data_IF_621599247160
#
_entry.id   IF_621599247160
#
_cell.length_a   1.000
_cell.length_b   1.000
_cell.length_c   1.000
_cell.angle_alpha   90.00
_cell.angle_beta   90.00
_cell.angle_gamma   90.00
#
_symmetry.space_group_name_H-M   'P 1'
#
loop_
_entity.id
_entity.type
_entity.pdbx_description
1 polymer ?
#
# COMPACT_ATOMS: atom_id res chain seq x y z
N UNK A 1 16.18 8.81 9.82
CA UNK A 1 15.57 7.51 8.44
C UNK A 1 13.74 7.89 8.47
N UNK A 2 13.62 8.43 7.00
CA UNK A 2 12.21 7.88 6.50
C UNK A 2 11.69 6.72 5.75
N UNK A 3 10.64 6.29 6.38
CA UNK A 3 9.54 4.90 5.63
C UNK A 3 8.40 5.28 4.69
N UNK A 4 8.31 5.60 3.42
CA UNK A 4 6.98 5.87 2.79
C UNK A 4 6.44 5.05 1.56
N UNK A 5 4.70 4.64 1.90
CA UNK A 5 4.55 4.14 1.27
C UNK A 5 3.53 4.89 0.35
N UNK A 6 3.72 4.51 -1.20
CA UNK A 6 3.40 5.16 -2.42
C UNK A 6 2.22 3.89 -2.67
N UNK A 7 1.05 5.05 -2.97
CA UNK A 7 0.17 3.62 -3.40
C UNK A 7 -0.56 4.35 -4.94
N UNK A 8 -0.56 3.57 -6.08
CA UNK A 8 -1.51 3.60 -6.79
C UNK A 8 -2.84 2.84 -6.77
N UNK A 9 -3.74 4.28 -7.27
CA UNK A 9 -4.96 3.79 -7.47
C UNK A 9 -5.21 3.22 -8.60
N UNK A 10 -6.75 2.18 -8.42
CA UNK A 10 -6.86 1.14 -9.53
C UNK A 10 -8.66 0.86 -9.05
N UNK A 11 -9.11 -0.14 -10.22
CA UNK A 11 -10.02 -0.51 -9.90
C UNK A 11 -10.25 -2.84 -10.26
N UNK A 12 -10.60 -3.80 -9.11
CA UNK A 12 -10.50 -5.25 -9.96
C UNK A 12 -11.98 -5.40 -10.77
N UNK A 13 -11.91 -6.49 -11.14
CA UNK A 13 -12.43 -6.97 -12.19
C UNK A 13 -14.03 -7.05 -11.72
N UNK A 14 -14.36 -6.60 -10.53
CA UNK A 14 -15.77 -6.87 -9.56
C UNK A 14 -15.50 -4.87 -9.45
N UNK A 15 -15.18 -4.30 -10.11
CA UNK A 15 -15.33 -2.53 -10.19
C UNK A 15 -14.77 -2.07 -8.99
N UNK A 16 -14.76 -2.85 -7.81
CA UNK A 16 -14.37 -2.41 -6.29
C UNK A 16 -12.76 -1.42 -6.37
N UNK A 17 -12.69 0.01 -5.37
CA UNK A 17 -11.54 0.26 -5.80
C UNK A 17 -10.40 0.08 -5.27
N UNK A 18 -8.94 -0.02 -5.24
CA UNK A 18 -8.19 -0.46 -5.16
C UNK A 18 -6.32 0.15 -4.99
N UNK A 19 -6.17 -0.09 -3.81
CA UNK A 19 -4.82 0.86 -3.78
C UNK A 19 -4.10 -0.09 -3.71
N UNK A 20 -2.59 -0.08 -4.69
CA UNK A 20 -1.57 -1.36 -4.65
C UNK A 20 -0.02 0.00 -4.37
N UNK A 21 0.63 -1.19 -3.88
CA UNK A 21 2.62 -0.51 -3.79
C UNK A 21 3.12 -2.10 -4.66
N UNK A 22 2.48 -2.21 -5.04
CA UNK A 22 2.97 -3.68 -6.13
C UNK A 22 4.17 -3.11 -7.14
N UNK A 23 4.12 -2.11 -7.22
CA UNK A 23 5.33 -1.45 -8.72
C UNK A 23 7.11 -1.93 -8.33
N UNK A 24 7.58 -2.64 -9.75
CA UNK A 24 9.02 -3.25 -9.40
C UNK A 24 10.18 -2.19 -9.84
N UNK A 25 9.67 -0.94 -10.68
CA UNK A 25 11.24 -0.01 -10.40
C UNK A 25 11.00 1.09 -10.11
N UNK A 26 12.38 1.76 -9.52
CA UNK A 26 12.34 3.04 -8.68
C UNK A 26 11.18 4.26 -9.33
N UNK A 27 10.70 4.76 -9.06
CA UNK A 27 9.68 5.64 -9.52
C UNK A 27 8.21 5.34 -9.69
N UNK A 28 7.82 3.71 -9.80
CA UNK A 28 6.57 3.08 -9.62
C UNK A 28 6.14 3.58 -7.99
N UNK A 29 4.48 3.19 -8.02
CA UNK A 29 3.94 2.92 -6.52
C UNK A 29 4.67 1.77 -5.93
N UNK A 30 5.13 2.11 -4.20
CA UNK A 30 6.07 0.75 -3.96
C UNK A 30 6.34 1.57 -2.39
N UNK A 31 6.77 0.98 -1.64
CA UNK A 31 7.67 0.60 -0.42
C UNK A 31 9.26 1.53 -0.47
N UNK A 32 9.50 2.80 -0.36
CA UNK A 32 10.70 3.65 -0.27
C UNK A 32 11.19 3.99 1.25
N UNK A 33 12.29 3.50 1.46
CA UNK A 33 13.45 4.02 2.60
C UNK A 33 13.96 5.20 2.02
N UNK A 34 14.14 6.03 2.58
CA UNK A 34 15.09 7.33 1.76
C UNK A 34 15.98 7.62 3.70
N UNK A 35 17.54 7.50 3.27
CA UNK A 35 18.17 7.43 4.43
C UNK A 35 19.06 8.82 3.75
N UNK A 36 19.06 9.69 5.09
CA UNK A 36 20.15 10.44 5.17
C UNK A 36 21.44 9.99 5.06
N UNK A 37 22.54 10.45 4.72
CA UNK A 37 23.19 10.37 4.50
C UNK A 37 24.66 11.21 5.28
N UNK A 38 24.48 12.43 4.78
CA UNK A 38 25.02 13.91 5.49
C UNK A 38 25.28 14.67 3.85
N UNK A 39 25.94 15.66 4.15
CA UNK A 39 25.76 16.78 2.90
C UNK A 39 25.02 17.15 2.28
N UNK A 40 23.43 17.07 2.13
CA UNK A 40 22.88 17.20 0.99
C UNK A 40 22.09 15.67 0.60
N UNK A 41 23.23 15.05 0.54
CA UNK A 41 23.06 13.43 -0.50
C UNK A 41 21.73 12.52 0.43
N UNK A 42 21.77 12.00 -0.66
CA UNK A 42 20.11 10.99 -0.05
C UNK A 42 20.32 9.73 -0.59
N UNK A 43 20.04 8.26 0.54
CA UNK A 43 19.93 7.22 -0.47
C UNK A 43 18.79 6.53 0.21
N UNK A 44 17.89 6.65 -1.74
CA UNK A 44 16.54 5.95 -1.99
C UNK A 44 16.81 4.29 -2.32
N UNK A 45 16.05 3.98 -1.30
CA UNK A 45 15.71 2.19 -2.04
C UNK A 45 14.12 2.14 -2.00
N UNK A 46 14.00 1.38 -2.91
CA UNK A 46 12.04 0.95 -3.26
C UNK A 46 12.37 -0.84 -2.82
N UNK A 47 11.80 -0.86 -2.09
CA UNK A 47 12.07 -2.54 -1.82
C UNK A 47 10.25 -3.42 -2.18
N UNK A 48 10.85 -3.70 -3.29
CA UNK A 48 10.27 -4.40 -4.05
C UNK A 48 9.05 -5.71 -3.52
N UNK A 49 10.01 -6.15 -2.41
CA UNK A 49 9.38 -7.29 -1.42
C UNK A 49 8.61 -6.86 -0.60
N UNK A 50 8.56 -5.91 -0.21
CA UNK A 50 7.32 -5.55 0.45
C UNK A 50 5.97 -4.96 0.00
N UNK A 51 5.01 -5.11 0.02
CA UNK A 51 3.40 -4.81 -1.36
C UNK A 51 2.45 -4.84 -0.41
N UNK A 52 1.50 -3.83 -0.25
CA UNK A 52 0.65 -3.81 0.30
C UNK A 52 -0.79 -3.54 -0.65
N UNK A 53 -1.92 -4.24 -0.29
CA UNK A 53 -3.15 -4.29 -1.52
C UNK A 53 -4.24 -4.34 -0.33
N UNK A 54 -5.18 -2.48 -0.65
CA UNK A 54 -6.64 -2.27 -0.31
C UNK A 54 -7.41 -2.51 -1.59
N UNK A 55 -8.54 -3.76 -0.94
CA UNK A 55 -9.49 -3.63 -1.52
C UNK A 55 -10.86 -2.50 -0.71
N UNK A 56 -11.48 -1.49 -1.18
CA UNK A 56 -12.28 -0.98 -0.69
C UNK A 56 -13.32 -1.02 -1.14
N UNK A 57 -15.18 -1.44 -0.40
CA UNK A 57 -16.21 -1.72 -1.27
C UNK A 57 -17.19 -1.24 -0.08
N UNK A 58 -17.96 -1.63 -0.65
CA UNK A 58 -19.35 -1.30 0.33
C UNK A 58 -19.64 -3.02 0.31
N UNK A 59 -20.33 -3.00 1.81
CA UNK A 59 -20.63 -4.62 1.84
C UNK A 59 -22.14 -4.81 1.94
N UNK A 60 -22.76 -6.07 2.34
CA UNK A 60 -24.21 -6.50 2.14
C UNK A 60 -25.45 -5.56 2.58
N UNK A 61 -24.60 -4.94 3.77
CA UNK A 61 -25.42 -3.92 4.73
C UNK A 61 -24.93 -2.58 4.53
N UNK A 62 -24.26 -2.30 3.26
CA UNK A 62 -24.33 -0.76 2.60
C UNK A 62 -23.00 0.09 3.52
N UNK A 63 -22.39 -0.44 4.82
CA UNK A 63 -20.96 -0.27 5.19
C UNK A 63 -19.78 -0.07 4.07
N UNK A 64 -19.07 1.39 4.17
CA UNK A 64 -17.96 0.81 2.92
C UNK A 64 -16.65 0.18 4.57
N UNK A 65 -15.89 -0.98 3.71
CA UNK A 65 -15.01 -2.27 4.36
C UNK A 65 -13.95 -1.89 3.31
N UNK A 66 -12.74 -2.26 4.11
CA UNK A 66 -11.48 -2.18 3.44
C UNK A 66 -10.74 -3.43 3.50
N UNK A 67 -10.28 -4.74 2.63
CA UNK A 67 -9.79 -5.75 2.74
C UNK A 67 -8.26 -5.33 2.79
N UNK A 68 -7.43 -5.46 3.16
CA UNK A 68 -6.11 -4.69 3.37
C UNK A 68 -4.99 -6.13 3.91
N UNK A 69 -3.97 -6.19 2.83
CA UNK A 69 -3.16 -7.45 2.52
C UNK A 69 -2.03 -7.14 2.75
N UNK A 70 -0.75 -7.33 3.70
CA UNK A 70 0.24 -6.91 3.21
C UNK A 70 1.37 -7.97 2.93
N UNK A 71 2.20 -8.35 1.95
CA UNK A 71 2.96 -9.30 2.10
C UNK A 71 4.63 -9.10 2.13
N UNK A 72 4.79 -9.58 2.38
CA UNK A 72 6.40 -9.97 2.29
C UNK A 72 6.83 -11.22 1.29
N UNK A 73 8.29 -11.06 0.67
CA UNK A 73 9.05 -11.99 -0.30
C UNK A 73 7.65 -13.09 -0.94
N UNK A 74 6.21 -12.58 -0.64
CA UNK A 74 5.07 -13.42 -1.76
C UNK A 74 4.64 -13.79 -0.46
N UNK A 75 5.31 -14.10 1.01
CA UNK A 75 4.20 -14.61 1.99
C UNK A 75 3.24 -13.52 2.62
N UNK A 76 2.17 -14.00 2.98
CA UNK A 76 1.08 -12.98 4.07
C UNK A 76 1.81 -12.99 4.77
N UNK A 77 2.05 -11.36 5.67
CA UNK A 77 2.46 -11.30 6.46
C UNK A 77 1.50 -10.78 7.82
N UNK A 78 0.24 -9.86 6.86
CA UNK A 78 -0.76 -9.59 8.15
C UNK A 78 -1.88 -9.36 6.64
N UNK A 79 -3.56 -9.68 7.18
CA UNK A 79 -4.18 -9.30 6.49
C UNK A 79 -5.03 -8.77 7.40
N UNK A 80 -5.54 -7.47 7.04
CA UNK A 80 -6.80 -6.99 7.87
C UNK A 80 -8.26 -6.97 7.17
N UNK A 81 -9.11 -6.80 7.77
CA UNK A 81 -10.09 -6.85 7.19
C UNK A 81 -10.81 -5.54 8.69
N UNK A 82 -11.14 -4.15 7.73
CA UNK A 82 -11.81 -3.40 8.87
C UNK A 82 -12.74 -2.24 8.26
N UNK A 83 -14.01 -1.83 9.07
CA UNK A 83 -14.91 -0.95 8.46
C UNK A 83 -14.44 0.43 9.01
N UNK A 84 -14.40 1.35 8.05
CA UNK A 84 -14.35 2.80 7.41
C UNK A 84 -15.53 3.36 8.01
N UNK A 85 -15.00 4.41 8.88
CA UNK A 85 -16.46 5.40 9.10
C UNK A 85 -15.17 6.96 8.51
N UNK A 86 -16.42 8.13 8.27
CA UNK A 86 -15.82 9.22 8.20
C UNK A 86 -15.41 9.45 9.71
N UNK A 87 -14.22 10.34 9.96
CA UNK A 87 -13.99 11.36 10.69
C UNK A 87 -14.99 12.05 10.82
N UNK A 88 -15.28 12.30 12.25
CA UNK A 88 -15.84 13.54 13.22
C UNK A 88 -15.02 14.67 12.92
#
# INVERSE_FOLDING_TARGET
MNATVILAPGHDEAGRFTLTSAGRSLGDAGFYRVLDLDEGRLKVSHLTSLREHFTVYRDDDGELRCDHLVRFLGMTMLRLHYRMRPRA
#
